data_IF_725459638784
#
_entry.id   IF_725459638784
#
_cell.length_a   1.000
_cell.length_b   1.000
_cell.length_c   1.000
_cell.angle_alpha   90.00
_cell.angle_beta   90.00
_cell.angle_gamma   90.00
#
_symmetry.space_group_name_H-M   'P 1'
#
loop_
_entity.id
_entity.type
_entity.pdbx_description
1 polymer ?
#
# COMPACT_ATOMS: atom_id res chain seq x y z
N UNK A 1 14.52 -27.91 -1.44
CA UNK A 1 13.47 -26.77 -1.76
C UNK A 1 14.13 -25.35 -0.50
N UNK A 2 13.90 -25.89 0.91
CA UNK A 2 14.73 -24.98 1.66
C UNK A 2 16.05 -24.33 1.83
N UNK A 3 17.04 -25.62 1.31
CA UNK A 3 18.26 -24.96 1.38
C UNK A 3 18.32 -24.42 0.06
N UNK A 4 18.00 -24.35 -0.90
CA UNK A 4 18.24 -23.90 -2.36
C UNK A 4 17.49 -22.17 -2.42
N UNK A 5 16.95 -22.44 -1.26
CA UNK A 5 16.14 -20.57 -0.69
C UNK A 5 16.80 -20.33 0.28
N UNK A 6 17.31 -20.87 1.32
CA UNK A 6 18.71 -20.46 2.11
C UNK A 6 19.63 -19.74 1.27
N UNK A 7 20.34 -20.56 0.46
CA UNK A 7 21.53 -20.40 -0.51
C UNK A 7 21.45 -19.10 -1.36
N UNK A 8 19.89 -19.00 -1.60
CA UNK A 8 20.07 -17.39 -2.36
C UNK A 8 19.30 -16.24 -1.36
N UNK A 9 18.91 -16.46 -0.33
CA UNK A 9 18.83 -15.49 0.94
C UNK A 9 20.17 -14.42 1.16
N UNK A 10 20.94 -15.89 1.40
CA UNK A 10 22.34 -15.92 1.81
C UNK A 10 23.32 -14.88 0.24
N UNK A 11 23.04 -15.34 -0.75
CA UNK A 11 23.53 -14.61 -2.18
C UNK A 11 22.97 -13.58 -1.87
N UNK A 12 21.39 -13.28 -1.91
CA UNK A 12 21.35 -11.64 -1.79
C UNK A 12 21.90 -11.17 -0.75
N UNK A 13 22.01 -11.41 0.69
CA UNK A 13 22.28 -10.57 1.47
C UNK A 13 24.11 -10.10 1.61
N UNK A 14 24.92 -11.30 0.76
CA UNK A 14 26.10 -10.72 -0.25
C UNK A 14 26.28 -9.81 -0.86
N UNK A 15 25.66 -10.19 -2.07
CA UNK A 15 25.34 -9.16 -3.24
C UNK A 15 24.90 -7.84 -2.33
N UNK A 16 23.90 -7.71 -1.47
CA UNK A 16 23.53 -6.25 -0.83
C UNK A 16 24.68 -5.70 0.05
N UNK A 17 25.24 -6.28 1.06
CA UNK A 17 26.44 -6.07 1.74
C UNK A 17 28.01 -4.98 0.82
N UNK A 18 27.98 -6.07 -0.64
CA UNK A 18 28.96 -5.38 -1.60
C UNK A 18 28.28 -4.19 -2.21
N UNK A 19 27.59 -4.24 -2.18
CA UNK A 19 26.53 -2.74 -3.26
C UNK A 19 26.83 -2.06 -2.13
N UNK A 20 26.64 -2.16 -0.76
CA UNK A 20 26.89 -1.08 0.29
C UNK A 20 28.22 -0.36 0.43
N UNK A 21 29.38 -1.39 0.26
CA UNK A 21 30.53 -0.71 0.59
C UNK A 21 30.36 0.10 -0.92
N UNK A 22 30.00 -0.39 -1.76
CA UNK A 22 30.50 1.00 -2.91
C UNK A 22 29.63 2.54 -2.64
N UNK A 23 30.67 3.48 -2.56
CA UNK A 23 30.06 5.20 -2.72
C UNK A 23 28.89 5.73 -3.39
N UNK A 24 29.74 4.43 -4.72
CA UNK A 24 28.22 4.97 -5.41
C UNK A 24 27.22 4.71 -5.33
N UNK A 25 26.66 3.52 -5.04
CA UNK A 25 26.06 3.04 -5.07
C UNK A 25 25.12 2.97 -3.84
N UNK A 26 25.81 3.72 -2.59
CA UNK A 26 24.94 4.49 -1.86
C UNK A 26 24.90 6.08 -2.53
N UNK A 27 25.23 6.49 -2.57
CA UNK A 27 24.95 8.36 -3.39
C UNK A 27 23.76 7.44 -4.28
N UNK A 28 23.92 6.99 -5.45
CA UNK A 28 22.57 6.57 -6.47
C UNK A 28 21.35 6.22 -5.57
N UNK A 29 21.66 5.37 -4.52
CA UNK A 29 20.06 4.52 -3.42
C UNK A 29 19.77 6.04 -2.73
N UNK A 30 20.41 6.90 -2.43
CA UNK A 30 19.89 8.54 -1.66
C UNK A 30 19.44 9.29 -2.96
N UNK A 31 20.20 9.63 -4.08
CA UNK A 31 18.95 10.24 -4.95
C UNK A 31 18.27 8.85 -5.57
N UNK A 32 18.09 8.53 -5.93
CA UNK A 32 16.76 7.26 -6.15
C UNK A 32 15.63 7.32 -5.34
N UNK A 33 16.24 8.01 -4.21
CA UNK A 33 15.17 7.51 -2.89
C UNK A 33 14.41 8.92 -2.65
N UNK A 34 15.18 10.23 -2.98
CA UNK A 34 14.53 11.84 -2.74
C UNK A 34 13.51 11.53 -3.92
N UNK A 35 14.20 10.93 -5.53
CA UNK A 35 13.20 10.70 -6.78
C UNK A 35 12.02 10.03 -6.66
N UNK A 36 12.24 9.18 -5.45
CA UNK A 36 10.57 8.27 -5.38
C UNK A 36 9.80 8.58 -4.52
N UNK A 37 10.17 10.08 -3.67
CA UNK A 37 8.95 10.57 -2.87
C UNK A 37 7.80 10.71 -3.37
N UNK A 38 7.60 11.04 -4.45
CA UNK A 38 6.36 11.45 -4.92
C UNK A 38 5.47 10.26 -5.10
N UNK A 39 6.45 9.03 -5.94
CA UNK A 39 5.58 8.42 -5.85
C UNK A 39 5.15 7.34 -4.71
N UNK A 40 6.08 7.37 -3.64
CA UNK A 40 5.97 7.06 -2.17
C UNK A 40 4.26 7.97 -1.78
N UNK A 41 4.26 9.07 -1.73
CA UNK A 41 3.74 10.23 -1.40
C UNK A 41 2.20 10.04 -2.43
N UNK A 42 2.32 9.52 -3.90
CA UNK A 42 1.56 9.42 -4.46
C UNK A 42 0.67 7.92 -4.15
N UNK A 43 1.76 6.61 -3.74
CA UNK A 43 0.69 5.54 -3.35
C UNK A 43 0.29 5.94 -1.93
N UNK A 44 0.43 6.85 -1.26
CA UNK A 44 0.22 7.50 0.37
C UNK A 44 -1.42 7.63 0.04
N UNK A 45 -1.80 8.95 -0.95
CA UNK A 45 -2.47 9.42 -1.62
C UNK A 45 -3.74 8.89 -1.80
N UNK A 46 -3.14 7.80 -2.93
CA UNK A 46 -4.24 6.66 -3.00
C UNK A 46 -5.45 5.97 -1.97
N UNK A 47 -4.26 5.63 -1.02
CA UNK A 47 -4.61 4.95 0.00
C UNK A 47 -5.71 5.79 1.04
N UNK A 48 -5.37 6.95 0.76
CA UNK A 48 -6.16 7.85 1.54
C UNK A 48 -7.47 8.18 0.81
N UNK A 49 -7.55 8.84 -0.08
CA UNK A 49 -8.05 9.48 -1.11
C UNK A 49 -9.33 7.91 -1.61
N UNK A 50 -8.80 6.51 -1.50
CA UNK A 50 -9.72 5.46 -1.91
C UNK A 50 -9.46 4.56 -0.72
N UNK A 51 -10.06 4.78 0.18
CA UNK A 51 -9.61 3.81 1.62
C UNK A 51 -10.32 2.69 1.16
N UNK A 52 -11.42 1.98 0.23
CA UNK A 52 -11.55 0.70 0.21
C UNK A 52 -10.23 0.26 -0.64
N UNK A 53 -9.64 0.84 -1.11
CA UNK A 53 -7.99 -0.10 -1.67
C UNK A 53 -7.40 -0.70 -0.38
N UNK A 54 -7.31 -0.38 0.42
CA UNK A 54 -7.11 -1.15 1.95
C UNK A 54 -7.38 -2.45 2.22
N UNK A 55 -8.33 -3.01 1.96
CA UNK A 55 -9.15 -4.34 1.73
C UNK A 55 -8.59 -4.96 0.36
N UNK A 56 -8.02 -4.15 -0.63
CA UNK A 56 -7.20 -4.82 -2.04
C UNK A 56 -6.01 -4.83 -1.44
N UNK A 57 -5.16 -4.26 -0.89
CA UNK A 57 -3.59 -4.58 -0.58
C UNK A 57 -2.95 -5.32 -0.61
N UNK A 58 -3.91 -6.88 -0.26
CA UNK A 58 -3.26 -8.06 -1.03
C UNK A 58 -3.26 -8.72 -2.26
N UNK A 59 -3.89 -7.44 -3.25
CA UNK A 59 -3.80 -8.13 -5.06
C UNK A 59 -2.98 -6.39 -5.55
N UNK A 60 -3.34 -5.75 -4.86
CA UNK A 60 -2.47 -4.11 -5.72
C UNK A 60 -0.97 -4.27 -4.94
N UNK A 61 -0.44 -3.90 -3.70
CA UNK A 61 0.51 -4.37 -3.26
C UNK A 61 0.99 -2.63 -3.29
N UNK A 62 0.14 -1.54 -3.21
CA UNK A 62 0.39 -0.09 -2.81
C UNK A 62 1.12 0.09 -1.79
N UNK A 63 1.18 -0.06 -0.76
CA UNK A 63 1.61 0.14 0.93
C UNK A 63 2.93 -0.62 0.45
N UNK A 64 3.18 -1.90 -0.08
CA UNK A 64 4.59 -2.87 -0.45
C UNK A 64 5.44 -1.67 -1.30
N UNK A 65 4.93 -0.99 -2.31
CA UNK A 65 5.62 0.01 -3.13
C UNK A 65 6.66 1.01 -2.48
N UNK A 66 5.87 1.18 -1.13
CA UNK A 66 7.15 2.18 -0.44
C UNK A 66 7.98 1.49 0.35
N UNK A 67 7.99 0.07 0.30
CA UNK A 67 9.01 -0.67 1.09
C UNK A 67 9.61 -1.04 -0.15
N UNK A 68 9.69 -1.05 -1.45
CA UNK A 68 10.55 -1.68 -2.54
C UNK A 68 11.66 -0.70 -2.57
N UNK A 69 12.90 -0.88 -3.42
CA UNK A 69 13.85 -0.49 -3.25
C UNK A 69 13.90 0.59 -3.91
N UNK A 70 14.68 1.93 -3.94
CA UNK A 70 14.08 2.77 -4.60
C UNK A 70 14.68 2.68 -6.03
N UNK A 71 15.76 2.43 -6.18
CA UNK A 71 16.69 2.30 -7.02
C UNK A 71 15.96 1.55 -8.30
N UNK A 72 15.76 0.51 -7.44
CA UNK A 72 14.80 -0.48 -9.05
C UNK A 72 13.08 -0.05 -9.02
N UNK A 73 12.63 1.28 -8.22
CA UNK A 73 11.32 1.80 -8.50
C UNK A 73 11.91 2.70 -9.70
N UNK A 74 12.74 3.74 -9.58
CA UNK A 74 12.96 4.62 -10.24
C UNK A 74 13.47 4.35 -11.93
N UNK A 75 14.18 3.18 -11.66
CA UNK A 75 14.61 2.54 -12.74
C UNK A 75 13.93 1.85 -13.88
N UNK A 76 12.90 1.05 -12.92
CA UNK A 76 11.71 0.34 -13.71
C UNK A 76 11.07 1.63 -14.53
N UNK A 77 10.97 2.48 -13.65
CA UNK A 77 9.76 3.93 -13.95
C UNK A 77 10.88 4.64 -15.50
N UNK A 78 11.96 4.59 -14.96
CA UNK A 78 12.64 5.41 -16.07
C UNK A 78 12.91 4.63 -17.18
N UNK A 79 13.18 3.32 -17.41
CA UNK A 79 13.15 2.33 -18.51
C UNK A 79 11.87 2.83 -19.33
N UNK A 80 10.88 2.44 -18.91
CA UNK A 80 9.63 2.61 -19.55
C UNK A 80 9.42 4.33 -20.13
N UNK A 81 9.46 5.33 -19.31
CA UNK A 81 8.97 6.68 -20.04
C UNK A 81 10.40 6.71 -20.77
N UNK A 82 11.40 6.36 -20.83
CA UNK A 82 12.32 6.07 -22.27
C UNK A 82 12.23 5.66 -23.43
N UNK A 83 11.19 4.07 -22.79
CA UNK A 83 10.76 3.97 -24.09
C UNK A 83 9.45 4.63 -24.88
N UNK A 84 8.20 4.84 -24.42
CA UNK A 84 7.63 5.55 -24.35
C UNK A 84 7.71 7.10 -25.30
N UNK A 85 9.12 7.66 -24.84
CA UNK A 85 10.04 8.89 -25.61
C UNK A 85 10.21 8.37 -27.01
N UNK A 86 10.34 7.37 -27.07
CA UNK A 86 11.58 6.63 -28.04
C UNK A 86 10.22 6.49 -29.32
N UNK A 87 10.36 7.39 -30.25
CA UNK A 87 9.75 7.21 -31.77
C UNK A 87 9.52 5.51 -32.17
N UNK A 88 8.52 4.72 -32.52
CA UNK A 88 8.40 3.52 -33.23
C UNK A 88 8.19 3.48 -34.47
N UNK A 89 8.67 2.42 -35.24
CA UNK A 89 7.79 2.76 -36.45
C UNK A 89 6.14 2.35 -36.01
N UNK A 90 5.56 3.06 -37.29
CA UNK A 90 4.30 3.42 -37.42
C UNK A 90 3.96 4.33 -35.90
N UNK A 91 4.58 4.96 -35.15
CA UNK A 91 4.72 5.52 -33.97
C UNK A 91 3.43 4.93 -32.54
N UNK A 92 3.07 3.30 -32.61
CA UNK A 92 2.02 2.76 -32.34
C UNK A 92 2.94 1.88 -31.40
N UNK A 93 1.97 1.74 -29.75
CA UNK A 93 2.05 0.82 -28.57
C UNK A 93 2.27 -0.11 -29.23
N UNK A 94 1.77 -0.90 -29.89
CA UNK A 94 2.25 -2.45 -29.99
C UNK A 94 3.21 -3.17 -30.80
N UNK A 95 4.28 -1.28 -31.14
CA UNK A 95 4.92 -2.08 -31.65
C UNK A 95 6.63 -2.14 -31.18
N UNK A 96 6.54 -2.09 -30.33
CA UNK A 96 6.96 -1.64 -28.90
C UNK A 96 6.90 -3.02 -28.24
N UNK A 97 7.75 -3.94 -28.88
CA UNK A 97 7.79 -5.68 -28.50
C UNK A 97 7.87 -5.87 -27.36
N UNK A 98 8.69 -5.18 -26.69
CA UNK A 98 9.30 -4.98 -25.19
C UNK A 98 8.68 -4.50 -24.17
N UNK A 99 7.44 -3.97 -24.46
CA UNK A 99 6.62 -2.95 -23.28
C UNK A 99 5.70 -3.80 -22.74
N UNK A 100 5.01 -4.71 -23.41
CA UNK A 100 3.63 -5.48 -23.21
C UNK A 100 4.59 -6.70 -21.70
N UNK A 101 5.66 -7.37 -22.65
CA UNK A 101 5.87 -8.59 -21.75
C UNK A 101 6.82 -7.76 -20.76
N UNK A 102 7.45 -6.45 -20.57
CA UNK A 102 8.37 -6.30 -19.76
C UNK A 102 6.77 -5.69 -18.24
N UNK A 103 5.68 -4.79 -18.60
CA UNK A 103 4.77 -4.37 -17.73
C UNK A 103 4.34 -5.48 -16.83
N UNK A 104 4.22 -6.73 -17.91
CA UNK A 104 3.39 -8.21 -17.19
C UNK A 104 4.33 -8.43 -16.49
N UNK A 105 5.95 -8.73 -16.42
CA UNK A 105 7.22 -9.37 -15.76
C UNK A 105 6.64 -8.22 -14.40
N UNK A 106 6.61 -7.08 -14.75
CA UNK A 106 6.47 -5.82 -13.53
C UNK A 106 5.18 -5.80 -12.57
N UNK A 107 4.15 -6.47 -13.12
CA UNK A 107 2.54 -6.47 -12.98
C UNK A 107 2.70 -7.82 -12.11
N UNK A 108 3.46 -8.85 -12.33
CA UNK A 108 3.87 -9.91 -11.24
C UNK A 108 4.72 -9.47 -10.17
N UNK A 109 5.57 -9.36 -10.03
CA UNK A 109 6.53 -8.16 -9.02
C UNK A 109 5.46 -7.56 -7.83
N UNK A 110 4.45 -6.49 -8.84
CA UNK A 110 4.09 -5.33 -7.89
C UNK A 110 2.98 -4.78 -9.18
N UNK A 111 1.87 -5.22 -8.71
CA UNK A 111 0.52 -4.77 -9.84
C UNK A 111 0.82 -3.11 -9.87
N UNK A 112 0.71 -2.70 -8.63
CA UNK A 112 0.66 -1.08 -8.55
C UNK A 112 1.60 -0.40 -9.54
N UNK A 113 3.16 -0.65 -9.05
CA UNK A 113 3.92 -0.42 -10.16
C UNK A 113 4.07 -0.56 -11.75
N UNK A 114 3.43 -1.69 -11.82
CA UNK A 114 3.04 -2.27 -13.23
C UNK A 114 2.15 -1.70 -13.56
N UNK A 115 1.50 -1.33 -13.08
CA UNK A 115 -0.17 0.25 -13.73
C UNK A 115 0.84 1.41 -13.76
N UNK A 116 1.77 1.63 -12.83
CA UNK A 116 2.94 3.30 -12.90
C UNK A 116 3.15 2.71 -13.95
N UNK A 117 3.80 2.15 -14.39
CA UNK A 117 4.83 1.67 -15.54
C UNK A 117 3.76 1.79 -16.60
N UNK A 118 2.64 1.53 -16.92
CA UNK A 118 1.80 1.76 -18.47
C UNK A 118 1.20 3.02 -18.13
N UNK A 119 0.73 4.17 -17.02
CA UNK A 119 1.09 5.27 -17.35
C UNK A 119 2.22 6.20 -17.30
N UNK A 120 2.97 5.83 -16.95
CA UNK A 120 4.61 6.15 -17.15
C UNK A 120 4.85 6.33 -19.03
N UNK A 121 4.92 5.13 -19.35
CA UNK A 121 5.01 5.11 -20.84
C UNK A 121 4.17 5.62 -21.73
N UNK A 122 2.76 6.07 -21.20
CA UNK A 122 1.80 6.45 -22.30
C UNK A 122 2.03 8.05 -22.13
N UNK A 123 2.49 8.52 -20.80
CA UNK A 123 2.91 9.96 -20.85
C UNK A 123 4.09 10.30 -21.76
N UNK A 124 4.90 9.61 -21.72
CA UNK A 124 6.33 9.46 -22.37
C UNK A 124 5.84 9.45 -24.05
N UNK A 125 5.19 8.86 -24.35
CA UNK A 125 4.65 8.36 -25.79
C UNK A 125 3.80 9.42 -26.61
N UNK A 126 2.50 10.02 -25.37
CA UNK A 126 1.87 11.55 -25.40
C UNK A 126 2.57 12.53 -26.11
N UNK A 127 4.07 12.79 -24.79
CA UNK A 127 4.63 14.03 -25.12
C UNK A 127 5.37 13.65 -26.11
N UNK A 128 6.43 12.68 -26.57
CA UNK A 128 6.99 12.26 -27.85
C UNK A 128 6.10 12.76 -29.27
N UNK A 129 4.61 12.61 -29.00
CA UNK A 129 3.73 12.59 -30.35
C UNK A 129 3.27 13.97 -30.47
N UNK A 130 2.83 15.02 -28.84
CA UNK A 130 3.30 15.89 -29.00
C UNK A 130 3.89 16.84 -29.80
N UNK A 131 5.25 16.74 -29.34
CA UNK A 131 6.74 17.09 -30.05
C UNK A 131 6.88 16.69 -31.38
N UNK A 132 6.88 15.60 -32.06
CA UNK A 132 7.11 14.60 -33.14
C UNK A 132 5.76 14.13 -33.62
N UNK A 133 4.55 14.83 -34.12
CA UNK A 133 3.18 14.20 -34.88
C UNK A 133 3.98 13.25 -36.13
N UNK A 134 4.22 11.89 -35.28
CA UNK A 134 4.42 11.12 -36.38
C UNK A 134 3.43 9.82 -36.40
N UNK A 135 2.20 10.45 -36.16
CA UNK A 135 1.13 9.60 -36.03
C UNK A 135 0.67 9.05 -37.83
N UNK A 136 0.70 7.70 -38.08
CA UNK A 136 0.82 7.44 -39.28
C UNK A 136 -0.19 8.09 -40.14
N UNK A 137 -0.84 8.60 -40.97
CA UNK A 137 -1.78 8.99 -41.99
C UNK A 137 -2.44 10.38 -41.36
N UNK A 138 -1.60 10.98 -40.32
CA UNK A 138 -1.60 12.16 -39.84
C UNK A 138 -0.50 13.15 -39.03
N UNK A 139 0.40 13.61 -39.47
CA UNK A 139 1.87 14.31 -39.44
C UNK A 139 1.82 15.40 -39.13
N UNK A 140 0.67 15.81 -39.30
CA UNK A 140 0.38 17.52 -38.76
C UNK A 140 -0.69 17.87 -37.91
N UNK A 141 -0.25 18.86 -36.85
CA UNK A 141 -1.09 19.14 -35.85
C UNK A 141 -2.53 19.86 -36.51
N UNK A 142 -2.13 20.43 -37.61
CA UNK A 142 -3.37 21.16 -38.46
C UNK A 142 -4.49 19.77 -38.71
N UNK A 143 -4.21 18.68 -38.64
CA UNK A 143 -5.19 17.62 -39.45
C UNK A 143 -5.48 16.97 -38.04
N UNK A 144 -7.54 16.99 -38.72
CA UNK A 144 -8.09 16.29 -37.39
C UNK A 144 -8.27 15.26 -37.09
N UNK A 145 -7.12 14.40 -38.14
CA UNK A 145 -6.85 12.64 -38.13
C UNK A 145 -6.41 12.68 -36.82
N UNK A 146 -4.79 13.43 -36.68
CA UNK A 146 -3.93 14.01 -35.37
C UNK A 146 -4.42 13.80 -34.16
N UNK A 147 -5.67 15.20 -33.73
CA UNK A 147 -6.61 15.03 -32.74
C UNK A 147 -7.58 14.25 -32.44
N UNK A 148 -8.05 13.26 -33.36
CA UNK A 148 -9.09 11.99 -33.47
C UNK A 148 -8.02 10.77 -33.15
N UNK A 149 -7.04 10.70 -33.30
CA UNK A 149 -5.76 9.53 -32.92
C UNK A 149 -5.32 9.95 -31.60
N UNK A 150 -4.83 11.44 -31.33
CA UNK A 150 -4.44 11.76 -30.07
C UNK A 150 -5.12 11.46 -28.92
N UNK A 151 -6.74 11.79 -28.93
CA UNK A 151 -7.57 11.07 -27.93
C UNK A 151 -7.90 9.74 -28.20
N UNK A 152 -7.49 9.14 -28.74
CA UNK A 152 -8.00 7.69 -29.11
C UNK A 152 -6.75 6.79 -28.44
N UNK A 153 -5.11 7.34 -28.91
CA UNK A 153 -4.25 6.96 -27.87
C UNK A 153 -4.62 6.91 -26.32
N UNK A 154 -4.83 8.09 -25.56
CA UNK A 154 -5.20 7.93 -24.71
C UNK A 154 -6.42 7.12 -24.11
N UNK A 155 -7.07 6.45 -25.08
CA UNK A 155 -7.87 5.09 -24.51
C UNK A 155 -6.98 3.91 -24.52
N UNK A 156 -6.38 3.83 -25.27
CA UNK A 156 -4.92 3.12 -25.80
C UNK A 156 -4.16 2.93 -24.46
N UNK A 157 -3.65 3.72 -24.14
CA UNK A 157 -2.68 3.36 -22.91
C UNK A 157 -3.55 2.67 -21.66
N UNK A 158 -4.66 2.43 -21.51
CA UNK A 158 -5.33 2.25 -20.68
C UNK A 158 -5.17 0.39 -20.48
N UNK A 159 -4.66 -0.02 -22.15
CA UNK A 159 -4.07 -1.45 -22.20
C UNK A 159 -3.25 -1.95 -21.35
N UNK A 160 -2.08 -0.63 -20.85
CA UNK A 160 -0.96 -1.23 -20.47
C UNK A 160 -0.92 -0.96 -19.19
N UNK A 161 -2.06 -0.32 -18.46
CA UNK A 161 -2.11 0.33 -17.64
C UNK A 161 -3.48 -1.47 -16.56
N UNK A 162 -4.28 -1.82 -17.56
CA UNK A 162 -4.29 -3.08 -17.91
C UNK A 162 -3.65 -4.17 -17.44
N UNK A 163 -2.28 -4.27 -18.38
CA UNK A 163 -1.65 -5.41 -18.17
C UNK A 163 -0.73 -5.23 -17.19
N UNK A 164 -0.45 -3.91 -16.75
CA UNK A 164 0.50 -3.53 -15.42
C UNK A 164 -0.52 -4.12 -14.27
N UNK A 165 -1.73 -4.19 -14.02
CA UNK A 165 -2.01 -4.86 -12.80
C UNK A 165 -3.17 -5.80 -13.04
N UNK A 166 -3.28 -6.81 -13.98
CA UNK A 166 -4.18 -7.73 -14.24
C UNK A 166 -3.52 -9.14 -13.94
N UNK A 167 -2.02 -9.35 -14.62
CA UNK A 167 -1.50 -10.67 -14.23
C UNK A 167 -1.33 -10.54 -13.30
N UNK A 168 -0.76 -9.28 -12.51
CA UNK A 168 0.00 -9.94 -10.65
C UNK A 168 -1.20 -9.93 -10.11
N UNK A 169 -2.49 -9.07 -10.13
CA UNK A 169 -3.77 -9.36 -9.48
C UNK A 169 -4.09 -10.77 -9.66
N UNK A 170 -4.34 -11.24 -10.98
CA UNK A 170 -4.67 -12.99 -11.40
C UNK A 170 -3.96 -13.90 -10.65
N UNK A 171 -2.33 -13.76 -10.55
CA UNK A 171 -1.70 -14.70 -9.97
C UNK A 171 -1.93 -14.29 -8.30
N UNK A 172 -2.02 -13.56 -7.65
CA UNK A 172 -2.48 -13.36 -6.06
C UNK A 172 -3.42 -13.58 -5.93
N UNK A 173 -5.09 -13.62 -6.63
CA UNK A 173 -5.86 -14.39 -6.30
C UNK A 173 -5.78 -15.75 -6.70
N UNK A 174 -5.22 -16.19 -7.08
CA UNK A 174 -5.60 -18.10 -8.26
C UNK A 174 -4.37 -18.37 -6.86
N UNK A 175 -3.62 -18.15 -6.33
CA UNK A 175 -2.38 -18.06 -5.22
C UNK A 175 -3.44 -18.08 -4.08
N UNK A 176 -4.63 -17.27 -3.38
CA UNK A 176 -5.52 -17.48 -2.38
C UNK A 176 -6.26 -18.23 -2.11
N UNK A 177 -7.18 -18.52 -3.70
CA UNK A 177 -7.81 -19.86 -3.64
C UNK A 177 -7.13 -20.95 -3.71
N UNK A 178 -6.11 -21.35 -3.86
CA UNK A 178 -5.31 -22.69 -4.09
C UNK A 178 -4.76 -22.68 -2.38
N UNK A 179 -4.19 -21.86 -1.95
CA UNK A 179 -3.91 -22.30 0.07
C UNK A 179 -5.49 -21.74 0.66
N UNK A 180 -6.48 -21.25 0.07
CA UNK A 180 -7.20 -21.21 0.68
C UNK A 180 -8.32 -23.15 0.41
N UNK A 181 -8.00 -23.95 -0.61
CA UNK A 181 -8.32 -24.91 -0.89
C UNK A 181 -7.38 -26.00 0.16
N UNK A 182 -6.15 -25.30 -0.22
CA UNK A 182 -4.94 -26.47 0.70
C UNK A 182 -5.29 -26.50 2.25
N UNK A 183 -5.49 -25.46 2.88
CA UNK A 183 -5.77 -25.02 4.04
C UNK A 183 -6.94 -25.42 4.56
N UNK A 184 -7.98 -25.89 3.72
CA UNK A 184 -9.18 -26.50 4.08
C UNK A 184 -9.60 -28.11 4.34
N UNK A 185 -8.21 -28.41 2.99
CA UNK A 185 -7.66 -30.16 3.36
C UNK A 185 -7.32 -30.25 4.45
N UNK A 186 -5.88 -29.95 4.60
CA UNK A 186 -5.07 -29.38 5.90
C UNK A 186 -5.79 -29.59 7.14
N UNK A 187 -6.71 -28.90 7.04
CA UNK A 187 -7.99 -28.84 8.50
C UNK A 187 -8.27 -30.16 8.55
N UNK A 188 -8.87 -30.68 7.35
CA UNK A 188 -9.96 -31.51 7.62
C UNK A 188 -8.96 -33.01 7.55
N UNK A 189 -7.45 -32.70 6.97
CA UNK A 189 -6.72 -33.81 7.84
C UNK A 189 -6.31 -34.13 9.19
N UNK A 190 -6.07 -32.49 9.84
CA UNK A 190 -5.73 -32.51 10.92
C UNK A 190 -7.15 -33.06 11.97
N UNK A 191 -8.56 -32.77 11.69
CA UNK A 191 -9.43 -33.54 12.11
C UNK A 191 -9.49 -35.12 11.68
N UNK A 192 -9.36 -35.44 10.60
CA UNK A 192 -9.10 -36.66 10.77
C UNK A 192 -8.49 -37.86 11.37
N UNK A 193 -7.01 -37.04 11.44
CA UNK A 193 -6.19 -37.32 12.59
C UNK A 193 -5.92 -37.63 13.84
N UNK A 194 -6.97 -36.52 14.37
CA UNK A 194 -7.82 -36.10 15.90
C UNK A 194 -8.36 -37.20 15.92
N UNK A 195 -9.23 -37.99 14.97
CA UNK A 195 -10.93 -38.72 14.93
C UNK A 195 -10.27 -40.22 14.49
N UNK A 196 -8.34 -40.46 14.51
CA UNK A 196 -8.04 -41.57 14.75
C UNK A 196 -8.10 -42.12 12.98
N UNK A 197 -8.23 -41.21 11.74
CA UNK A 197 -8.60 -41.76 10.56
C UNK A 197 -6.75 -42.23 10.23
N UNK A 198 -6.62 -42.92 9.01
CA UNK A 198 -5.41 -42.77 8.11
C UNK A 198 -5.17 -41.89 8.03
N UNK A 199 -3.64 -41.78 8.18
CA UNK A 199 -2.54 -40.58 7.63
C UNK A 199 -2.61 -40.32 5.93
N UNK A 200 -3.22 -39.17 5.74
CA UNK A 200 -3.10 -38.85 4.39
C UNK A 200 -1.97 -38.32 3.84
N UNK A 201 -1.81 -38.30 2.46
CA UNK A 201 -0.20 -38.01 2.17
C UNK A 201 -0.22 -36.32 1.72
N UNK A 202 1.20 -36.43 2.21
CA UNK A 202 1.91 -34.84 2.62
C UNK A 202 1.52 -34.12 0.98
N UNK A 203 1.09 -33.10 1.04
CA UNK A 203 0.95 -31.92 0.30
C UNK A 203 1.80 -31.15 -0.62
N UNK A 204 2.24 -31.08 -1.34
CA UNK A 204 3.07 -29.75 -2.21
C UNK A 204 2.75 -28.73 -2.01
N UNK A 205 2.37 -27.91 -1.15
CA UNK A 205 1.46 -27.23 -1.03
C UNK A 205 1.81 -25.59 -2.09
N UNK A 206 3.71 -25.36 -1.77
CA UNK A 206 4.10 -24.30 -1.96
C UNK A 206 4.05 -24.36 -3.46
N UNK A 207 4.68 -25.23 -4.16
CA UNK A 207 4.82 -25.47 -5.58
C UNK A 207 3.22 -25.51 -6.23
N UNK A 208 2.25 -25.68 -5.37
CA UNK A 208 0.60 -25.83 -6.15
C UNK A 208 0.32 -24.05 -6.21
N UNK A 209 0.96 -23.33 -5.26
CA UNK A 209 0.36 -22.06 -4.90
C UNK A 209 1.63 -21.37 -6.03
N UNK A 210 2.23 -21.86 -6.34
CA UNK A 210 3.65 -20.75 -7.38
C UNK A 210 3.14 -21.36 -8.86
N UNK A 211 2.99 -22.48 -8.84
CA UNK A 211 1.54 -23.13 -10.45
C UNK A 211 0.62 -22.34 -10.63
N UNK A 212 -0.29 -21.93 -9.43
CA UNK A 212 -1.20 -21.39 -9.81
C UNK A 212 -1.34 -19.89 -9.94
N UNK A 213 -0.46 -18.96 -9.38
CA UNK A 213 -0.13 -18.11 -9.57
C UNK A 213 0.49 -18.24 -11.03
N UNK A 214 1.52 -18.99 -11.62
CA UNK A 214 1.99 -19.00 -12.52
C UNK A 214 0.62 -18.81 -14.09
N UNK A 215 -0.29 -19.69 -13.90
CA UNK A 215 -1.22 -19.73 -14.45
C UNK A 215 -2.53 -19.17 -14.23
N UNK A 216 -2.65 -18.07 -13.45
CA UNK A 216 -3.44 -16.83 -13.60
C UNK A 216 -2.61 -16.18 -14.04
N UNK A 217 -1.30 -15.35 -13.99
CA UNK A 217 -0.67 -14.92 -14.71
C UNK A 217 -0.59 -14.73 -16.05
N UNK A 218 -0.46 -15.56 -15.89
CA UNK A 218 -0.44 -16.02 -18.02
C UNK A 218 -1.55 -16.00 -18.96
N UNK A 219 -2.79 -16.74 -17.92
CA UNK A 219 -4.01 -16.33 -18.34
C UNK A 219 -4.50 -14.76 -18.54
N UNK A 220 -4.24 -14.15 -17.45
CA UNK A 220 -4.48 -12.80 -17.54
C UNK A 220 -3.58 -12.05 -18.30
N UNK A 221 -2.33 -11.90 -18.66
CA UNK A 221 -1.59 -11.36 -19.65
C UNK A 221 -1.50 -12.11 -20.78
N UNK A 222 -2.15 -13.28 -20.89
CA UNK A 222 -2.81 -13.57 -22.70
C UNK A 222 -4.42 -12.53 -22.64
N UNK A 223 -4.85 -12.59 -21.89
CA UNK A 223 -6.35 -12.04 -22.14
C UNK A 223 -6.15 -10.54 -22.32
N UNK A 224 -5.43 -9.77 -21.63
CA UNK A 224 -4.99 -8.50 -22.02
C UNK A 224 -4.46 -8.34 -23.41
N UNK A 225 -3.42 -8.85 -23.83
CA UNK A 225 -2.90 -8.61 -24.98
C UNK A 225 -3.61 -9.39 -26.20
N UNK A 226 -5.02 -10.25 -26.24
CA UNK A 226 -5.65 -10.96 -27.34
C UNK A 226 -6.83 -10.46 -27.43
N UNK A 227 -6.93 -9.63 -26.45
CA UNK A 227 -8.78 -9.72 -25.80
C UNK A 227 -9.01 -7.97 -25.51
N UNK A 228 -8.19 -7.64 -25.03
CA UNK A 228 -8.13 -5.91 -24.34
C UNK A 228 -7.54 -5.13 -24.79
N UNK A 229 -6.32 -5.39 -25.13
CA UNK A 229 -5.39 -4.14 -26.13
C UNK A 229 -6.23 -3.60 -27.53
N UNK A 230 -6.37 -5.05 -28.29
CA UNK A 230 -7.27 -4.81 -29.41
C UNK A 230 -8.46 -3.74 -29.70
N UNK A 231 -9.15 -4.43 -28.18
CA UNK A 231 -10.45 -3.32 -27.73
C UNK A 231 -9.86 -1.70 -27.98
N UNK A 232 -9.09 -1.78 -26.89
CA UNK A 232 -8.29 -0.22 -26.35
C UNK A 232 -8.23 0.55 -27.11
N UNK A 233 -7.35 -0.10 -28.41
CA UNK A 233 -6.88 0.43 -29.30
C UNK A 233 -7.70 0.90 -31.47
N UNK A 234 -8.79 0.55 -30.84
CA UNK A 234 -9.98 1.09 -31.55
C UNK A 234 -9.96 2.57 -31.97
N UNK A 235 -10.04 3.08 -30.91
CA UNK A 235 -10.22 4.68 -30.73
C UNK A 235 -8.90 5.27 -31.46
N UNK A 236 -7.60 4.62 -31.01
CA UNK A 236 -6.58 5.52 -31.64
C UNK A 236 -6.58 5.45 -33.38
N UNK A 237 -7.78 4.44 -33.90
CA UNK A 237 -8.47 4.39 -35.69
C UNK A 237 -9.43 4.87 -36.09
N UNK A 238 -10.57 5.02 -35.18
CA UNK A 238 -12.15 4.70 -35.39
C UNK A 238 -12.13 6.05 -34.92
N UNK A 239 -11.94 6.80 -34.12
CA UNK A 239 -12.33 8.46 -33.80
C UNK A 239 -11.99 9.35 -34.86
N UNK A 240 -10.82 8.91 -35.44
CA UNK A 240 -10.31 9.46 -36.85
C UNK A 240 -11.71 10.31 -37.88
N UNK A 241 -11.51 11.04 -38.34
CA UNK A 241 -12.84 12.23 -38.97
C UNK A 241 -12.63 10.63 -40.53
N UNK A 242 -11.57 10.49 -40.91
CA UNK A 242 -11.31 9.75 -42.27
C UNK A 242 -10.53 8.95 -41.66
N UNK A 243 -11.01 7.62 -41.00
CA UNK A 243 -10.41 6.45 -40.38
C UNK A 243 -9.68 5.91 -41.50
N UNK A 244 -8.09 5.32 -41.23
CA UNK A 244 -7.64 4.23 -41.83
C UNK A 244 -7.56 3.23 -41.19
N UNK A 245 -7.72 2.33 -41.70
CA UNK A 245 -7.72 1.21 -40.41
C UNK A 245 -7.32 0.06 -41.19
N UNK A 246 -6.30 -0.01 -42.39
CA UNK A 246 -5.07 -0.93 -42.73
C UNK A 246 -4.52 -1.07 -41.51
N UNK A 247 -3.80 0.00 -41.14
CA UNK A 247 -2.74 -0.16 -39.87
C UNK A 247 -3.60 -1.24 -38.62
N UNK A 248 -4.46 -0.60 -38.35
CA UNK A 248 -4.99 -1.24 -37.18
C UNK A 248 -5.46 -2.77 -37.27
N UNK A 249 -5.42 -3.44 -38.27
CA UNK A 249 -5.78 -4.73 -39.08
C UNK A 249 -4.59 -5.54 -38.45
N UNK A 250 -3.56 -4.75 -39.42
CA UNK A 250 -2.05 -5.21 -39.35
C UNK A 250 -1.35 -5.53 -37.70
N UNK A 251 -1.22 -4.26 -36.88
CA UNK A 251 -1.63 -3.90 -35.48
C UNK A 251 -1.89 -5.01 -34.84
N UNK A 252 -3.06 -5.60 -35.14
CA UNK A 252 -3.66 -6.63 -33.58
C UNK A 252 -3.07 -7.84 -34.75
N UNK A 253 -2.97 -8.03 -35.74
CA UNK A 253 -3.08 -9.61 -35.95
C UNK A 253 -1.07 -9.52 -35.90
N UNK A 254 -0.33 -8.51 -35.86
CA UNK A 254 1.28 -9.03 -35.80
C UNK A 254 1.43 -8.66 -34.60
N UNK A 255 1.22 -7.79 -33.90
CA UNK A 255 1.84 -6.72 -33.19
C UNK A 255 1.06 -7.84 -31.43
N UNK A 256 -0.01 -8.09 -31.64
CA UNK A 256 -0.84 -7.94 -30.61
C UNK A 256 -1.04 -9.71 -30.10
N UNK A 257 -2.38 -10.22 -31.34
CA UNK A 257 -2.45 -11.61 -31.26
C UNK A 257 -1.57 -12.52 -31.22
N UNK A 258 -0.47 -12.77 -32.44
CA UNK A 258 0.72 -13.14 -32.51
C UNK A 258 1.40 -13.15 -31.12
N UNK A 259 1.83 -12.62 -30.28
CA UNK A 259 2.41 -12.57 -29.06
C UNK A 259 1.98 -12.75 -27.82
N UNK A 260 1.08 -12.52 -28.28
CA UNK A 260 -0.16 -12.87 -26.90
C UNK A 260 0.49 -14.22 -25.69
N UNK A 261 0.51 -15.22 -26.17
CA UNK A 261 0.95 -16.78 -25.53
C UNK A 261 2.66 -16.03 -25.09
N UNK A 262 3.58 -15.12 -25.97
CA UNK A 262 5.09 -15.07 -25.35
C UNK A 262 4.81 -14.32 -24.20
N UNK A 263 3.91 -13.11 -23.97
CA UNK A 263 3.68 -12.42 -23.25
C UNK A 263 3.34 -13.11 -22.05
N UNK A 264 1.74 -13.82 -21.82
CA UNK A 264 1.95 -14.87 -21.17
C UNK A 264 2.57 -15.56 -20.13
N UNK A 265 3.67 -16.21 -21.16
CA UNK A 265 4.77 -16.79 -20.87
C UNK A 265 5.77 -15.92 -20.08
N UNK A 266 5.61 -14.57 -20.17
CA UNK A 266 6.45 -13.56 -19.48
C UNK A 266 6.17 -13.05 -17.92
N UNK A 267 4.62 -12.81 -18.15
CA UNK A 267 3.43 -12.64 -16.84
C UNK A 267 3.83 -13.91 -16.13
N UNK A 268 4.23 -15.06 -16.40
CA UNK A 268 3.86 -16.09 -15.86
C UNK A 268 5.84 -16.12 -14.77
N UNK A 269 6.53 -15.75 -15.30
CA UNK A 269 8.05 -15.76 -15.23
C UNK A 269 8.32 -14.41 -14.08
N UNK A 270 7.49 -13.47 -14.14
CA UNK A 270 7.32 -12.01 -12.77
C UNK A 270 6.52 -12.77 -11.99
N UNK A 271 5.36 -13.79 -11.94
CA UNK A 271 4.62 -13.71 -10.42
C UNK A 271 5.35 -15.46 -10.50
N UNK A 272 6.21 -16.03 -10.89
CA UNK A 272 6.60 -17.41 -9.99
C UNK A 272 8.05 -16.67 -9.02
N UNK A 273 8.49 -15.58 -9.07
CA UNK A 273 9.05 -15.23 -8.33
C UNK A 273 8.62 -14.86 -7.14
N UNK A 274 8.68 -15.77 -5.78
CA UNK A 274 8.02 -15.71 -4.41
C UNK A 274 8.06 -14.41 -4.55
N UNK A 275 7.05 -13.57 -4.11
CA UNK A 275 7.19 -11.55 -3.24
C UNK A 275 7.29 -12.39 -1.83
N UNK A 276 8.51 -13.14 -1.49
CA UNK A 276 8.83 -12.71 -0.50
C UNK A 276 9.37 -11.37 -0.55
N UNK A 277 8.30 -10.62 0.04
CA UNK A 277 8.28 -9.83 1.30
C UNK A 277 9.64 -10.05 1.86
N UNK A 278 10.33 -9.49 2.04
CA UNK A 278 11.48 -10.08 3.12
C UNK A 278 10.97 -10.48 3.98
N UNK A 279 11.12 -12.08 4.54
CA UNK A 279 10.62 -12.28 5.67
C UNK A 279 10.54 -12.02 6.78
N UNK A 280 8.92 -11.31 7.15
CA UNK A 280 9.16 -10.79 8.62
C UNK A 280 9.69 -11.68 9.37
N UNK A 281 10.78 -10.58 9.88
CA UNK A 281 12.44 -11.71 10.48
C UNK A 281 11.58 -12.61 11.21
N UNK A 282 11.97 -13.75 11.26
CA UNK A 282 11.26 -14.56 12.25
C UNK A 282 11.97 -13.56 13.46
N UNK A 283 10.78 -13.39 14.63
CA UNK A 283 10.97 -12.98 15.64
C UNK A 283 12.67 -13.11 16.27
N UNK A 284 13.55 -12.55 15.95
CA UNK A 284 15.03 -12.77 16.52
C UNK A 284 15.16 -14.14 17.33
N UNK A 285 15.12 -15.18 17.43
CA UNK A 285 15.42 -16.55 18.10
C UNK A 285 15.92 -15.30 19.26
N UNK A 286 15.30 -14.87 20.24
CA UNK A 286 16.35 -14.40 21.08
C UNK A 286 17.97 -15.03 21.58
N UNK A 287 18.76 -14.37 21.49
CA UNK A 287 20.31 -14.71 22.25
C UNK A 287 19.80 -15.83 23.36
N UNK A 288 20.34 -16.71 23.32
CA UNK A 288 20.20 -18.03 24.42
C UNK A 288 20.02 -17.16 26.06
N UNK A 289 18.79 -16.44 26.76
CA UNK A 289 19.15 -15.15 27.60
C UNK A 289 19.67 -15.95 28.64
N UNK A 290 20.67 -16.13 29.17
CA UNK A 290 20.80 -15.75 30.71
C UNK A 290 19.79 -16.49 31.12
N UNK A 291 19.62 -17.28 32.50
CA UNK A 291 18.21 -17.82 33.23
C UNK A 291 17.96 -16.41 34.03
N UNK A 292 17.45 -16.11 34.00
CA UNK A 292 17.13 -15.18 35.38
C UNK A 292 15.49 -15.70 35.87
N UNK A 293 16.02 -15.68 37.07
CA UNK A 293 14.40 -15.61 37.76
C UNK A 293 13.55 -14.88 37.36
N UNK A 294 12.12 -15.59 37.52
CA UNK A 294 10.75 -15.02 37.22
C UNK A 294 10.08 -13.96 37.57
N UNK A 295 10.43 -13.30 38.64
CA UNK A 295 10.84 -12.56 39.69
C UNK A 295 12.05 -12.07 40.21
N UNK A 296 12.08 -10.29 39.69
CA UNK A 296 12.86 -9.72 40.48
C UNK A 296 12.46 -8.46 40.78
N UNK A 297 12.88 -8.30 41.98
CA UNK A 297 12.92 -7.24 43.31
C UNK A 297 13.86 -6.28 43.55
N UNK A 298 13.44 -5.14 43.18
CA UNK A 298 14.41 -3.77 43.77
C UNK A 298 13.43 -3.00 44.29
N UNK A 299 14.33 -2.33 45.48
CA UNK A 299 13.61 -1.18 46.37
C UNK A 299 14.70 0.11 45.64
N UNK A 300 13.82 0.93 45.15
CA UNK A 300 14.55 2.32 44.55
C UNK A 300 14.82 3.55 46.04
N UNK A 301 15.46 4.33 45.75
CA UNK A 301 15.88 5.16 46.21
C UNK A 301 15.02 6.28 47.23
N UNK A 302 13.83 5.68 46.40
CA UNK A 302 12.75 6.76 46.95
C UNK A 302 11.63 5.49 48.25
N UNK A 303 12.07 4.40 48.34
CA UNK A 303 11.50 3.64 49.08
C UNK A 303 10.48 2.56 48.72
N UNK A 304 10.35 2.69 47.44
CA UNK A 304 9.47 1.92 46.81
C UNK A 304 10.17 0.84 45.93
N UNK A 305 9.41 -0.15 46.39
CA UNK A 305 9.37 -1.34 46.03
C UNK A 305 9.15 -1.88 44.39
N UNK A 306 10.00 -1.40 43.18
CA UNK A 306 9.09 -2.66 42.04
C UNK A 306 9.71 -3.60 41.98
N UNK A 307 8.40 -4.27 41.45
CA UNK A 307 8.79 -6.05 40.91
C UNK A 307 8.59 -6.00 40.05
N UNK A 308 9.34 -6.79 39.61
CA UNK A 308 9.97 -7.50 37.29
C UNK A 308 8.94 -8.43 37.76
N UNK A 309 7.97 -8.26 36.59
CA UNK A 309 7.20 -10.06 36.44
C UNK A 309 7.57 -10.28 35.00
N UNK A 310 8.46 -11.51 34.46
CA UNK A 310 7.99 -12.43 33.31
C UNK A 310 6.56 -12.65 32.73
N UNK A 311 6.24 -11.61 31.28
CA UNK A 311 4.82 -11.90 31.01
C UNK A 311 5.28 -13.24 30.40
N UNK A 312 3.90 -13.84 29.45
CA UNK A 312 3.74 -14.62 28.57
C UNK A 312 4.68 -14.50 27.22
N UNK A 313 5.23 -13.45 26.93
CA UNK A 313 5.99 -12.94 26.14
C UNK A 313 7.38 -13.25 25.90
N UNK A 314 7.47 -13.58 27.30
CA UNK A 314 9.19 -13.82 27.83
C UNK A 314 10.03 -12.08 28.56
N UNK A 315 8.51 -11.00 28.17
CA UNK A 315 9.48 -9.95 28.34
C UNK A 315 9.22 -9.44 30.41
N UNK A 316 10.38 -8.85 30.31
CA UNK A 316 9.80 -8.63 31.96
C UNK A 316 9.66 -7.12 32.12
N UNK A 317 8.21 -7.55 33.17
CA UNK A 317 7.54 -5.93 32.86
C UNK A 317 7.23 -5.26 34.28
N UNK A 318 7.71 -4.14 34.89
CA UNK A 318 7.64 -3.16 35.84
C UNK A 318 6.28 -3.08 36.08
N UNK A 319 5.58 -3.71 37.19
CA UNK A 319 4.25 -4.02 37.77
C UNK A 319 3.90 -2.54 38.43
N UNK A 320 4.53 -1.70 38.85
CA UNK A 320 4.69 -0.34 38.95
C UNK A 320 4.37 0.81 38.08
N UNK A 321 4.74 0.37 37.06
CA UNK A 321 4.48 1.76 35.72
C UNK A 321 4.60 0.71 34.74
N UNK A 322 3.68 -0.46 34.73
CA UNK A 322 3.72 -1.13 33.44
C UNK A 322 4.67 -1.17 32.10
N UNK A 323 5.68 -0.91 31.96
CA UNK A 323 6.76 -0.42 31.47
C UNK A 323 7.71 -2.23 31.45
N UNK A 324 7.77 -2.19 29.64
CA UNK A 324 9.02 -3.04 29.46
C UNK A 324 10.42 -2.80 29.47
N UNK A 325 11.06 -3.84 30.74
CA UNK A 325 12.60 -3.91 30.97
C UNK A 325 13.31 -4.57 30.39
N UNK A 326 14.09 -3.79 29.85
CA UNK A 326 14.77 -5.19 29.11
C UNK A 326 16.24 -5.49 30.16
N UNK A 327 16.07 -6.60 31.04
CA UNK A 327 16.93 -7.52 32.13
C UNK A 327 18.06 -7.47 31.78
N UNK A 328 19.00 -7.77 30.18
CA UNK A 328 20.41 -7.55 29.99
C UNK A 328 20.95 -6.10 30.32
N UNK A 329 19.96 -4.99 30.39
CA UNK A 329 20.50 -3.59 30.67
C UNK A 329 19.90 -3.33 32.36
N UNK A 330 19.85 -4.15 33.10
CA UNK A 330 19.03 -4.30 34.20
C UNK A 330 19.82 -3.29 35.28
N UNK A 331 20.85 -3.36 35.33
CA UNK A 331 21.43 -2.36 35.65
C UNK A 331 21.73 -0.61 35.37
N UNK A 332 21.93 -0.62 34.73
CA UNK A 332 21.67 0.69 33.60
C UNK A 332 19.92 1.20 33.56
N UNK A 333 19.28 0.25 33.41
CA UNK A 333 17.93 0.13 33.75
C UNK A 333 17.50 1.44 35.66
N UNK A 334 18.24 0.95 36.21
CA UNK A 334 17.88 0.84 37.86
C UNK A 334 18.89 2.05 37.54
N UNK A 335 20.28 2.75 37.37
CA UNK A 335 20.90 3.75 37.70
C UNK A 335 19.86 5.18 36.75
N UNK A 336 19.06 4.94 35.66
CA UNK A 336 18.31 5.69 34.47
C UNK A 336 16.97 6.31 35.46
N UNK A 337 16.70 5.38 36.26
CA UNK A 337 15.29 5.47 36.66
C UNK A 337 15.39 5.86 38.21
N UNK A 338 16.66 5.53 38.82
CA UNK A 338 17.13 6.54 40.30
C UNK A 338 17.54 8.13 40.06
N UNK A 339 17.70 7.58 38.60
CA UNK A 339 17.76 9.39 38.03
C UNK A 339 17.03 10.15 38.21
N UNK A 340 15.76 9.79 37.15
CA UNK A 340 14.70 10.44 36.98
C UNK A 340 13.76 10.74 38.30
N UNK A 341 14.30 9.77 39.23
CA UNK A 341 13.75 10.10 40.43
C UNK A 341 14.36 11.26 41.42
N UNK A 342 15.46 11.25 41.38
CA UNK A 342 16.16 12.16 41.98
C UNK A 342 16.04 13.80 41.39
N UNK A 343 15.74 13.68 40.02
CA UNK A 343 15.11 14.73 39.11
C UNK A 343 13.44 15.12 39.91
N UNK A 344 12.95 14.28 39.52
CA UNK A 344 11.52 14.11 40.07
C UNK A 344 11.24 14.87 41.63
N UNK A 345 12.20 14.64 42.34
CA UNK A 345 12.04 15.29 43.73
C UNK A 345 12.71 16.43 43.95
N UNK A 346 13.70 16.97 42.64
CA UNK A 346 13.92 17.88 42.70
C UNK A 346 13.21 18.97 42.39
N UNK A 347 12.73 18.64 41.65
CA UNK A 347 12.00 19.57 40.42
C UNK A 347 10.37 19.60 41.58
N UNK A 348 9.83 18.60 42.35
CA UNK A 348 9.38 18.69 43.50
C UNK A 348 9.85 19.48 44.48
N UNK A 349 10.58 19.66 44.99
CA UNK A 349 11.24 20.82 45.79
C UNK A 349 11.16 21.67 45.82
N UNK A 350 12.00 22.31 44.15
CA UNK A 350 11.78 23.59 43.81
C UNK A 350 10.34 24.04 43.53
N UNK A 351 9.50 23.35 42.90
CA UNK A 351 7.72 23.73 43.15
C UNK A 351 7.21 24.28 44.27
N UNK A 352 7.61 23.50 45.18
CA UNK A 352 7.04 23.32 47.05
C UNK A 352 7.71 25.02 47.64
N UNK A 353 9.59 25.37 47.13
CA UNK A 353 9.78 26.38 47.83
C UNK A 353 9.59 27.48 46.76
N UNK A 354 8.92 27.18 45.44
CA UNK A 354 7.90 28.43 44.36
C UNK A 354 6.80 28.88 45.08
N UNK A 355 6.29 27.96 45.93
CA UNK A 355 4.74 27.90 46.27
C UNK A 355 5.13 28.71 47.51
N UNK A 356 5.65 28.26 48.54
CA UNK A 356 6.39 28.87 49.94
C UNK A 356 6.67 30.15 49.65
N UNK A 357 7.17 30.37 48.92
CA UNK A 357 7.68 31.85 48.47
C UNK A 357 6.89 33.19 48.01
N UNK A 358 5.76 32.29 47.08
CA UNK A 358 4.44 33.13 46.96
C UNK A 358 3.46 33.39 48.09
N UNK A 359 3.67 32.35 48.94
CA UNK A 359 2.32 32.16 49.94
C UNK A 359 3.12 33.27 50.92
N UNK A 360 4.38 33.39 51.37
CA UNK A 360 5.35 34.59 51.65
C UNK A 360 5.31 35.63 51.37
N UNK A 361 5.18 35.68 49.96
CA UNK A 361 4.73 36.63 49.18
C UNK A 361 3.44 38.13 49.25
N UNK A 362 2.60 37.20 49.21
CA UNK A 362 1.50 37.09 49.53
C UNK A 362 0.85 37.74 50.54
N UNK A 363 1.62 36.88 52.14
CA UNK A 363 1.53 37.76 53.30
C UNK A 363 1.67 38.65 53.45
N UNK A 364 3.06 39.40 52.78
CA UNK A 364 3.78 40.44 52.72
C UNK A 364 2.94 41.91 51.80
N UNK A 365 2.64 40.98 50.78
CA UNK A 365 1.22 42.15 49.87
C UNK A 365 0.04 42.34 50.78
N UNK A 366 -0.17 41.52 51.66
CA UNK A 366 -1.90 41.82 52.17
C UNK A 366 -1.20 42.68 53.85
N UNK A 367 0.12 42.64 54.27
CA UNK A 367 0.45 43.39 55.08
C UNK A 367 1.07 45.17 55.08
N UNK A 368 0.80 45.14 53.54
CA UNK A 368 0.93 46.33 53.34
C UNK A 368 -0.22 47.09 52.44
N UNK A 369 -1.36 46.39 52.60
CA UNK A 369 -2.61 46.65 52.33
C UNK A 369 -4.36 46.57 53.21
N UNK A 370 -3.32 46.32 54.54
CA UNK A 370 -4.10 46.61 55.59
C UNK A 370 -4.21 47.92 56.61
N UNK A 371 -3.83 49.19 56.10
CA UNK A 371 -4.13 50.40 56.39
C UNK A 371 -5.23 51.16 55.70
N UNK A 372 -6.36 51.11 55.63
CA UNK A 372 -7.90 51.57 55.57
C UNK A 372 -8.81 51.38 55.16
N UNK A 373 -9.63 50.64 56.13
CA UNK A 373 -10.53 50.67 55.78
C UNK A 373 -11.78 50.03 57.15
N UNK A 374 -11.47 50.16 57.95
CA UNK A 374 -12.55 50.38 59.32
C UNK A 374 -14.04 50.84 58.59
N UNK A 375 -15.04 49.84 58.99
CA UNK A 375 -16.25 50.41 58.98
C UNK A 375 -17.40 49.75 57.66
N UNK A 376 -18.03 48.88 57.85
CA UNK A 376 -19.65 48.61 58.75
C UNK A 376 -20.06 47.54 58.33
N UNK A 377 -20.62 47.00 59.58
CA UNK A 377 -21.26 45.98 59.95
C UNK A 377 -22.65 45.22 58.67
N UNK A 378 -22.88 44.46 58.17
CA UNK A 378 -24.47 43.68 58.96
C UNK A 378 -24.22 42.03 58.17
N UNK A 379 -24.11 40.90 59.49
CA UNK A 379 -25.21 39.95 59.27
C UNK A 379 -25.93 39.36 57.98
N UNK A 380 -25.89 37.99 57.40
CA UNK A 380 -26.30 37.04 58.40
C UNK A 380 -26.22 35.98 57.22
N UNK A 381 -25.64 34.61 58.68
CA UNK A 381 -26.21 33.19 58.16
C UNK A 381 -25.83 32.30 57.10
N UNK A 382 -25.17 31.21 57.35
CA UNK A 382 -25.50 30.04 56.45
C UNK A 382 -26.44 29.35 56.71
N UNK A 383 -27.05 27.91 56.37
CA UNK A 383 -27.08 27.11 54.97
C UNK A 383 -27.90 26.52 54.72
N UNK A 384 -27.77 25.03 54.18
CA UNK A 384 -27.70 24.89 52.25
C UNK A 384 -28.65 24.42 52.08
N UNK A 385 -28.96 23.67 50.67
CA UNK A 385 -30.25 23.37 50.10
C UNK A 385 -30.02 22.49 48.83
N UNK A 386 -30.55 21.42 48.93
CA UNK A 386 -29.91 19.99 47.51
C UNK A 386 -31.05 20.79 46.56
N UNK A 387 -30.68 19.94 45.43
CA UNK A 387 -31.35 20.16 44.42
C UNK A 387 -31.12 19.86 42.46
N UNK A 388 -31.45 18.38 42.88
CA UNK A 388 -31.41 17.56 41.72
C UNK A 388 -32.38 18.10 40.30
N UNK A 389 -31.99 17.72 39.29
CA UNK A 389 -33.10 17.30 38.45
C UNK A 389 -33.02 18.78 37.19
N UNK A 390 -33.21 18.43 36.06
CA UNK A 390 -33.78 19.08 35.21
C UNK A 390 -32.53 20.08 34.15
N UNK A 391 -31.84 19.81 33.01
CA UNK A 391 -32.47 20.41 31.75
C UNK A 391 -31.35 19.56 30.81
N UNK A 392 -31.44 18.14 30.80
CA UNK A 392 -30.76 17.33 29.56
C UNK A 392 -32.06 17.61 28.73
N UNK A 393 -32.03 18.80 27.93
CA UNK A 393 -32.84 18.87 26.78
C UNK A 393 -32.65 20.03 25.94
N UNK A 394 -31.67 20.18 25.25
CA UNK A 394 -31.31 21.36 23.95
C UNK A 394 -30.32 20.43 23.26
N UNK A 395 -29.76 19.52 22.93
CA UNK A 395 -28.54 19.14 22.00
C UNK A 395 -28.94 18.13 20.72
N UNK A 396 -30.04 18.17 20.47
CA UNK A 396 -29.90 17.16 18.96
C UNK A 396 -30.98 17.94 18.20
N UNK A 397 -30.60 19.01 17.53
CA UNK A 397 -31.16 19.98 16.14
C UNK A 397 -31.62 19.41 15.34
N UNK A 398 -32.77 18.08 15.15
CA UNK A 398 -33.67 17.29 13.88
C UNK A 398 -34.90 17.91 13.69
N UNK A 399 -34.98 19.11 12.58
CA UNK A 399 -36.65 18.73 12.33
C UNK A 399 -36.67 17.98 11.63
N UNK A 400 -38.08 17.62 11.52
CA UNK A 400 -38.48 16.08 10.93
C UNK A 400 -39.04 15.98 9.12
N UNK A 401 -39.19 15.00 8.26
CA UNK A 401 -39.53 14.54 7.33
C UNK A 401 -40.90 14.80 7.52
N UNK A 402 -41.41 15.05 6.21
CA UNK A 402 -42.90 14.91 5.45
C UNK A 402 -42.41 15.41 3.99
N UNK A 403 -43.63 15.11 2.98
CA UNK A 403 -43.92 13.93 2.33
C UNK A 403 -44.62 14.13 0.93
N UNK A 404 -44.87 12.82 0.26
CA UNK A 404 -45.40 12.71 -1.02
C UNK A 404 -45.93 13.32 -1.86
N UNK A 405 -45.66 13.07 -3.48
CA UNK A 405 -46.21 12.68 -4.40
C UNK A 405 -46.04 13.58 -6.23
N UNK A 406 -45.90 12.74 -6.99
CA UNK A 406 -45.99 13.06 -8.39
C UNK A 406 -45.71 12.09 -9.19
N UNK A 407 -46.86 11.55 -9.53
CA UNK A 407 -46.95 10.68 -10.63
C UNK A 407 -47.08 11.75 -12.40
N UNK A 408 -46.17 11.60 -13.36
CA UNK A 408 -46.78 11.32 -14.51
C UNK A 408 -46.25 10.51 -15.90
N UNK A 409 -47.14 10.11 -16.76
CA UNK A 409 -46.58 8.60 -17.52
C UNK A 409 -46.31 9.28 -19.08
N UNK A 410 -46.07 8.78 -20.18
CA UNK A 410 -45.92 8.89 -21.94
C UNK A 410 -44.89 8.98 -21.85
N UNK A 411 -44.56 8.38 -23.59
CA UNK A 411 -45.27 7.50 -24.39
C UNK A 411 -43.38 6.52 -25.04
N UNK A 412 -44.31 5.55 -25.25
CA UNK A 412 -44.75 4.40 -26.73
C UNK A 412 -43.96 5.55 -27.81
N UNK A 413 -43.20 4.73 -29.10
CA UNK A 413 -43.92 3.32 -29.87
C UNK A 413 -42.77 2.96 -31.06
N UNK A 414 -42.46 1.26 -31.24
CA UNK A 414 -42.52 0.82 -32.85
C UNK A 414 -41.14 1.52 -34.33
N UNK A 415 -40.54 0.80 -34.57
CA UNK A 415 -41.06 -0.08 -35.68
C UNK A 415 -40.55 -0.97 -36.11
N UNK A 416 -39.55 -2.26 -36.12
CA UNK A 416 -39.89 -3.02 -37.20
C UNK A 416 -39.35 -2.33 -39.08
N UNK A 417 -38.89 -3.12 -39.08
CA UNK A 417 -38.24 -4.02 -40.73
C UNK A 417 -37.09 -4.58 -41.34
N UNK A 418 -36.57 -5.67 -41.34
CA UNK A 418 -36.69 -6.85 -42.27
C UNK A 418 -35.70 -5.76 -43.57
N UNK A 419 -35.14 -7.20 -43.96
CA UNK A 419 -34.17 -6.93 -45.05
C UNK A 419 -32.97 -8.06 -45.74
N UNK A 420 -33.25 -9.22 -46.83
CA UNK A 420 -32.75 -10.11 -46.74
C UNK A 420 -31.82 -9.73 -48.42
N UNK A 421 -30.40 -10.84 -48.04
CA UNK A 421 -30.09 -11.57 -49.09
C UNK A 421 -28.99 -10.95 -50.35
N UNK A 422 -28.49 -12.02 -50.47
CA UNK A 422 -27.30 -11.83 -51.90
C UNK A 422 -25.77 -11.12 -51.82
N UNK A 423 -24.66 -11.70 -52.35
CA UNK A 423 -24.61 -12.98 -53.01
C UNK A 423 -22.94 -12.80 -52.69
N UNK A 424 -22.46 -14.42 -53.57
CA UNK A 424 -21.12 -15.09 -53.64
C UNK A 424 -20.44 -13.98 -54.80
N UNK A 425 -18.88 -14.14 -54.36
CA UNK A 425 -18.18 -13.92 -55.39
C UNK A 425 -16.88 -14.28 -54.90
#
# INVERSE_FOLDING_TARGET
MRELLVRFAAWRARVARRLNENAFWRDLTEFCRGVSLPLTGLARGTLRTFPFLRKLEWLLEIEALARRHPVVLVGTLAFVLFRGLKTTSLGHIATDKAIYPFIALVSGYNPFLGMLCGVSYGVGDLVQKFFFPDIYGARHWGDLNYWGAMVGYVVAYSSLMIMGLAPGMASRACRAAVGAVIRGYLRRRATAMADGGASLPVTPAPLLEIAAGAVGAYAAGWTVMHEVAPITEQPAFYWRPRPDVSCHHLEVNTHLHKPAPAVGGVATAGSAIPVLAPPVMPPQTAPQTPEYPDEIEWVAPDGKRHVLVRNAEGQYINILTGGVVDVTRLEEWKQTWSRNIAEQQEFSREQMEKLARRDTALRQGNGRRGGGAEGKRQNLAEPPGDGEEDLVRRRTGIPPVEGARGSRKYSRSHSESQGTAIQKG
#
